data_IF_297000967238
#
_entry.id   IF_297000967238
#
_cell.length_a   1.000
_cell.length_b   1.000
_cell.length_c   1.000
_cell.angle_alpha   90.00
_cell.angle_beta   90.00
_cell.angle_gamma   90.00
#
_symmetry.space_group_name_H-M   'P 1'
#
loop_
_entity.id
_entity.type
_entity.pdbx_description
1 polymer ?
#
# COMPACT_ATOMS: atom_id res chain seq x y z
N UNK A 1 -25.70 -22.59 28.34
CA UNK A 1 -24.46 -22.28 28.17
C UNK A 1 -24.42 -21.57 26.63
N UNK A 2 -24.27 -20.54 26.93
CA UNK A 2 -23.95 -19.66 25.62
C UNK A 2 -22.47 -20.22 24.74
N UNK A 3 -22.47 -20.61 23.49
CA UNK A 3 -21.05 -20.96 22.94
C UNK A 3 -20.90 -19.98 22.52
N UNK A 4 -19.33 -19.68 23.13
CA UNK A 4 -18.59 -18.56 22.51
C UNK A 4 -18.46 -18.15 21.11
N UNK A 5 -18.93 -16.97 20.75
CA UNK A 5 -19.22 -16.13 19.37
C UNK A 5 -17.38 -16.08 18.73
N UNK A 6 -17.22 -16.73 17.77
CA UNK A 6 -16.08 -16.69 17.30
C UNK A 6 -16.24 -15.25 16.18
N UNK A 7 -15.29 -14.38 16.35
CA UNK A 7 -15.57 -13.29 15.08
C UNK A 7 -14.35 -13.71 14.31
N UNK A 8 -14.47 -13.33 12.97
CA UNK A 8 -13.67 -13.01 12.26
C UNK A 8 -12.87 -11.89 12.20
N UNK A 9 -12.12 -11.68 12.30
CA UNK A 9 -11.45 -10.27 12.20
C UNK A 9 -10.17 -9.98 11.13
N UNK A 10 -9.87 -9.02 10.41
CA UNK A 10 -9.00 -8.37 9.60
C UNK A 10 -8.43 -7.04 10.01
N UNK A 11 -7.03 -7.41 10.47
CA UNK A 11 -6.15 -6.36 11.15
C UNK A 11 -5.57 -6.44 10.04
N UNK A 12 -5.46 -4.79 9.70
CA UNK A 12 -4.22 -3.57 8.82
C UNK A 12 -3.53 -3.42 9.92
N UNK A 13 -1.94 -3.63 9.55
CA UNK A 13 -0.58 -2.91 10.38
C UNK A 13 0.00 -2.11 9.07
N UNK A 14 -0.50 -0.42 9.48
CA UNK A 14 0.29 0.17 8.39
C UNK A 14 1.78 0.76 8.81
N UNK A 15 2.54 1.03 7.59
CA UNK A 15 3.66 1.72 7.46
C UNK A 15 4.62 0.69 9.19
N UNK A 16 5.02 -0.31 8.90
CA UNK A 16 5.40 -0.91 10.04
C UNK A 16 7.02 -0.50 9.51
N UNK A 17 7.81 -0.36 10.49
CA UNK A 17 8.97 0.35 9.69
C UNK A 17 10.22 -0.51 11.18
N UNK A 18 10.03 -0.67 12.24
CA UNK A 18 11.00 -0.84 13.66
C UNK A 18 11.29 -2.05 12.75
N UNK A 19 12.68 -2.52 12.37
CA UNK A 19 13.49 -3.38 11.66
C UNK A 19 14.30 -4.01 12.97
N UNK A 20 14.10 -4.31 14.31
CA UNK A 20 14.76 -5.19 15.14
C UNK A 20 13.81 -6.33 14.92
N UNK A 21 15.04 -7.35 14.80
CA UNK A 21 14.19 -8.67 14.68
C UNK A 21 13.29 -9.19 15.94
N UNK A 22 13.50 -8.87 16.94
CA UNK A 22 13.27 -9.50 18.40
C UNK A 22 11.50 -8.93 18.17
N UNK A 23 11.54 -7.32 18.31
CA UNK A 23 10.42 -6.73 18.22
C UNK A 23 9.48 -7.06 17.22
N UNK A 24 10.23 -7.49 15.96
CA UNK A 24 9.30 -8.13 14.87
C UNK A 24 8.49 -9.52 15.10
N UNK A 25 9.51 -10.31 15.54
CA UNK A 25 9.23 -11.40 15.90
C UNK A 25 7.92 -11.87 17.01
N UNK A 26 8.40 -10.91 17.93
CA UNK A 26 7.23 -10.86 19.18
C UNK A 26 6.05 -10.31 18.65
N UNK A 27 6.13 -9.21 18.15
CA UNK A 27 4.88 -8.78 17.04
C UNK A 27 3.91 -9.81 16.12
N UNK A 28 4.32 -10.53 15.37
CA UNK A 28 4.24 -11.95 14.39
C UNK A 28 3.74 -12.71 15.53
N UNK A 29 4.53 -13.11 16.43
CA UNK A 29 3.48 -14.46 17.81
C UNK A 29 2.57 -13.95 17.72
N UNK A 30 2.31 -12.76 18.67
CA UNK A 30 1.65 -12.44 19.56
C UNK A 30 0.04 -12.00 18.99
N UNK A 31 0.23 -12.16 17.41
CA UNK A 31 -0.88 -11.73 16.66
C UNK A 31 -1.35 -14.08 15.77
N UNK A 32 -0.51 -14.11 16.22
CA UNK A 32 -0.65 -16.09 15.89
C UNK A 32 -1.94 -16.44 16.64
N UNK A 33 -2.55 -15.73 17.44
CA UNK A 33 -3.89 -16.39 18.35
C UNK A 33 -5.19 -16.11 17.63
N UNK A 34 -5.14 -15.76 16.25
CA UNK A 34 -6.63 -15.68 15.87
C UNK A 34 -7.51 -16.46 15.55
N UNK A 35 -8.83 -16.75 15.29
CA UNK A 35 -9.95 -17.49 15.12
C UNK A 35 -9.47 -17.89 13.73
N UNK A 36 -9.64 -18.75 13.10
CA UNK A 36 -9.12 -19.89 11.77
C UNK A 36 -9.65 -18.59 10.67
N UNK A 37 -9.02 -18.52 9.76
CA UNK A 37 -9.96 -17.37 8.29
C UNK A 37 -9.75 -15.89 8.83
N UNK A 38 -8.74 -15.48 9.92
CA UNK A 38 -8.64 -14.23 10.21
C UNK A 38 -7.40 -13.91 9.37
N UNK A 39 -7.19 -12.53 9.09
CA UNK A 39 -6.53 -12.34 8.18
C UNK A 39 -5.63 -11.22 8.54
N UNK A 40 -4.09 -11.05 8.62
CA UNK A 40 -3.61 -9.52 8.81
C UNK A 40 -2.48 -9.13 7.44
N UNK A 41 -3.05 -8.27 7.15
CA UNK A 41 -2.22 -7.65 6.45
C UNK A 41 -1.29 -6.49 6.78
N UNK A 42 -0.21 -6.88 6.47
CA UNK A 42 1.11 -5.59 6.42
C UNK A 42 1.51 -4.48 6.36
N UNK A 43 1.67 -3.86 5.69
CA UNK A 43 2.38 -2.90 4.52
C UNK A 43 3.62 -2.44 5.28
N UNK A 44 4.87 -2.16 4.26
CA UNK A 44 5.80 -1.88 4.89
C UNK A 44 6.85 -1.69 4.07
N UNK A 45 7.77 -0.75 4.02
CA UNK A 45 8.63 -0.17 3.29
C UNK A 45 9.72 -1.31 2.97
N UNK A 46 10.19 -1.87 3.72
CA UNK A 46 11.10 -2.85 4.48
C UNK A 46 11.23 -4.38 3.79
N UNK A 47 11.90 -5.16 3.02
CA UNK A 47 11.81 -6.08 2.45
C UNK A 47 12.30 -7.33 3.96
N UNK A 48 12.77 -6.85 4.27
CA UNK A 48 13.49 -7.27 5.69
C UNK A 48 12.50 -7.18 6.51
N UNK A 49 11.34 -6.65 7.01
CA UNK A 49 10.64 -6.71 8.09
C UNK A 49 8.80 -7.69 7.09
N UNK A 50 8.67 -7.56 5.70
CA UNK A 50 8.19 -8.47 5.19
C UNK A 50 8.56 -9.82 5.43
N UNK A 51 9.94 -10.22 5.48
CA UNK A 51 10.84 -11.67 5.69
C UNK A 51 10.48 -12.13 7.24
N UNK A 52 10.65 -10.93 8.49
CA UNK A 52 10.58 -11.60 9.63
C UNK A 52 8.99 -11.95 10.19
N UNK A 53 8.04 -10.86 9.36
CA UNK A 53 6.97 -11.34 9.88
C UNK A 53 6.12 -12.57 9.19
N UNK A 54 6.98 -12.63 8.30
CA UNK A 54 7.05 -14.33 7.64
C UNK A 54 5.12 -14.45 7.39
N UNK A 55 5.21 -14.35 6.79
CA UNK A 55 3.60 -14.44 6.02
C UNK A 55 3.66 -15.42 4.96
N UNK A 56 2.06 -15.93 4.74
CA UNK A 56 2.53 -16.83 3.54
C UNK A 56 2.31 -16.36 1.91
N UNK A 57 2.28 -15.18 2.10
CA UNK A 57 2.85 -14.48 0.88
C UNK A 57 3.04 -13.17 1.16
N UNK A 58 4.30 -12.79 0.18
CA UNK A 58 4.21 -11.23 0.16
C UNK A 58 4.15 -10.21 -1.40
N UNK A 59 3.53 -9.39 -0.96
CA UNK A 59 3.12 -8.90 -2.28
C UNK A 59 4.08 -7.40 -2.67
N UNK A 60 4.89 -7.21 -3.74
CA UNK A 60 5.38 -6.24 -3.67
C UNK A 60 5.06 -5.32 -4.69
N UNK A 61 4.69 -4.41 -4.57
CA UNK A 61 3.46 -3.55 -4.88
C UNK A 61 4.45 -2.65 -5.94
N UNK A 62 4.13 -2.81 -7.21
CA UNK A 62 4.82 -1.92 -8.61
C UNK A 62 4.67 -0.42 -8.67
N UNK A 63 5.70 0.00 -9.15
CA UNK A 63 4.50 1.63 -9.53
C UNK A 63 3.92 1.26 -10.77
N UNK A 64 2.78 2.33 -10.85
CA UNK A 64 1.97 2.59 -12.35
C UNK A 64 2.85 2.88 -13.57
N UNK A 65 2.18 1.98 -14.30
CA UNK A 65 2.90 2.42 -15.55
C UNK A 65 2.83 3.91 -16.16
N UNK A 66 3.49 4.67 -16.59
CA UNK A 66 3.24 6.54 -17.17
C UNK A 66 2.23 6.78 -17.61
N UNK A 67 1.72 5.76 -18.52
CA UNK A 67 0.17 6.79 -19.14
C UNK A 67 -1.00 6.24 -17.54
N UNK A 68 -0.72 5.43 -16.36
CA UNK A 68 -1.48 5.23 -15.98
C UNK A 68 -1.42 6.09 -14.69
N UNK A 69 -0.51 6.29 -14.39
CA UNK A 69 0.33 7.67 -13.33
C UNK A 69 -0.53 9.10 -14.04
N UNK A 70 -0.53 9.19 -15.26
CA UNK A 70 -0.97 10.54 -15.92
C UNK A 70 -2.66 10.26 -15.68
N UNK A 71 -3.35 8.93 -16.29
CA UNK A 71 -4.64 9.03 -15.95
C UNK A 71 -5.26 9.14 -14.32
N UNK A 72 -4.12 9.14 -13.30
CA UNK A 72 -4.79 9.47 -12.00
C UNK A 72 -4.33 10.53 -11.89
N UNK A 73 -3.15 11.27 -12.40
CA UNK A 73 -2.90 12.64 -11.91
C UNK A 73 -4.17 13.99 -12.84
N UNK A 74 -4.81 13.38 -13.94
CA UNK A 74 -5.51 14.02 -14.61
C UNK A 74 -7.11 13.73 -13.78
N UNK A 75 -7.42 12.46 -13.55
CA UNK A 75 -8.45 11.99 -12.38
C UNK A 75 -8.71 12.96 -11.67
N UNK A 76 -7.76 12.71 -11.15
CA UNK A 76 -7.18 14.08 -9.75
C UNK A 76 -7.03 15.86 -9.93
N UNK A 77 -6.60 15.89 -10.68
CA UNK A 77 -6.65 17.79 -11.03
C UNK A 77 -8.15 17.91 -12.04
N UNK A 78 -8.42 17.04 -12.49
CA UNK A 78 -9.71 17.91 -13.68
C UNK A 78 -10.94 17.68 -12.26
N UNK A 79 -11.08 16.69 -11.75
CA UNK A 79 -12.49 16.65 -10.77
C UNK A 79 -13.68 15.77 -11.96
N UNK A 80 -14.70 15.23 -11.56
CA UNK A 80 -15.71 14.53 -12.23
C UNK A 80 -16.19 15.64 -13.51
N UNK A 81 -15.53 16.80 -13.59
CA UNK A 81 -16.20 17.84 -14.61
C UNK A 81 -15.23 18.20 -15.72
N UNK A 82 -15.33 17.33 -17.14
CA UNK A 82 -14.20 16.81 -17.98
C UNK A 82 -14.50 18.56 -18.64
N UNK A 83 -15.16 19.19 -18.31
CA UNK A 83 -15.34 20.19 -19.53
C UNK A 83 -14.79 21.56 -19.13
N UNK A 84 -14.28 21.95 -17.74
CA UNK A 84 -14.00 23.54 -17.82
C UNK A 84 -12.28 23.34 -17.53
N UNK A 85 -11.34 22.93 -17.96
CA UNK A 85 -10.03 23.70 -18.27
C UNK A 85 -9.23 23.22 -19.44
N UNK A 86 -8.70 24.28 -20.04
CA UNK A 86 -8.21 23.93 -21.18
C UNK A 86 -6.18 24.27 -20.87
N UNK A 87 -5.97 23.24 -21.59
CA UNK A 87 -4.68 22.48 -21.28
C UNK A 87 -3.64 22.13 -20.17
N UNK A 88 -3.66 21.34 -20.06
CA UNK A 88 -2.75 20.30 -19.20
C UNK A 88 -1.97 19.46 -20.86
N UNK A 89 -2.90 19.25 -21.35
CA UNK A 89 -2.47 18.33 -22.37
C UNK A 89 -0.99 18.24 -23.67
N UNK A 90 -0.36 19.81 -23.68
CA UNK A 90 0.06 20.45 -24.59
C UNK A 90 1.80 20.28 -24.15
N UNK A 91 2.12 20.62 -22.86
CA UNK A 91 3.38 21.02 -22.37
C UNK A 91 4.40 19.85 -22.05
N UNK A 92 4.12 18.27 -21.69
CA UNK A 92 4.51 17.72 -20.97
C UNK A 92 5.60 16.49 -21.86
N UNK A 93 4.53 16.31 -23.22
CA UNK A 93 5.21 15.87 -24.04
C UNK A 93 6.58 16.10 -25.10
N UNK A 94 6.58 17.63 -24.53
CA UNK A 94 7.50 18.60 -25.06
C UNK A 94 8.44 18.95 -23.94
N UNK A 95 8.30 18.11 -23.10
CA UNK A 95 9.75 18.94 -21.96
C UNK A 95 10.16 17.33 -21.52
N UNK A 96 11.25 16.29 -22.60
CA UNK A 96 11.93 15.33 -22.25
C UNK A 96 13.02 15.58 -21.78
N UNK A 97 13.20 17.21 -21.49
CA UNK A 97 15.22 17.24 -20.60
C UNK A 97 14.58 18.21 -19.27
N UNK A 98 13.35 17.98 -18.45
CA UNK A 98 13.23 18.55 -16.94
C UNK A 98 12.76 17.07 -16.16
N UNK A 99 13.77 16.63 -15.36
CA UNK A 99 13.41 15.87 -14.34
C UNK A 99 12.50 16.92 -13.41
N UNK A 100 11.32 15.94 -13.53
CA UNK A 100 9.79 16.43 -12.45
C UNK A 100 10.04 15.28 -11.84
N UNK A 101 10.76 14.81 -10.57
CA UNK A 101 10.80 14.11 -9.71
C UNK A 101 9.90 14.10 -8.87
N UNK A 102 8.89 13.56 -9.04
CA UNK A 102 7.55 12.78 -7.74
C UNK A 102 8.13 12.66 -6.98
N UNK A 103 8.72 12.24 -5.34
CA UNK A 103 8.86 11.77 -4.35
C UNK A 103 7.30 11.41 -3.82
N UNK A 104 6.88 9.85 -4.23
CA UNK A 104 6.17 9.21 -2.88
C UNK A 104 6.93 8.53 -2.43
#
# INVERSE_FOLDING_TARGET
MMSPKLSLVLLVLDDVWNEDHNECYNLRTSLSSGVEGSKIIVTTRSEKIATIMGTTYIHHLEGLFEDNCWALFKQRTYGHNEDHHPNLSTNWQTNSERNVEVYL
#
